data_IF_399570145944
#
_entry.id   IF_399570145944
#
_cell.length_a   1.000
_cell.length_b   1.000
_cell.length_c   1.000
_cell.angle_alpha   90.00
_cell.angle_beta   90.00
_cell.angle_gamma   90.00
#
_symmetry.space_group_name_H-M   'P 1'
#
loop_
_entity.id
_entity.type
_entity.pdbx_description
1 polymer ?
#
# COMPACT_ATOMS: atom_id res chain seq x y z
N UNK A 1 14.94 -27.88 11.07
CA UNK A 1 13.84 -28.60 9.78
C UNK A 1 13.92 -27.01 8.32
N UNK A 2 13.90 -27.90 7.24
CA UNK A 2 14.01 -26.76 6.10
C UNK A 2 12.85 -26.36 6.27
N UNK A 3 12.39 -25.06 6.26
CA UNK A 3 10.98 -24.46 5.74
C UNK A 3 11.09 -24.65 4.19
N UNK A 4 10.54 -25.05 3.90
CA UNK A 4 9.82 -25.31 2.16
C UNK A 4 9.42 -24.18 2.44
N UNK A 5 9.49 -22.85 1.74
CA UNK A 5 8.50 -22.09 1.39
C UNK A 5 8.64 -22.61 -0.12
N UNK A 6 6.82 -23.20 0.10
CA UNK A 6 6.48 -23.00 -1.14
C UNK A 6 6.14 -21.38 -1.31
N UNK A 7 6.68 -20.76 -2.57
CA UNK A 7 6.30 -19.43 -3.56
C UNK A 7 5.13 -20.13 -3.72
N UNK A 8 3.67 -19.86 -2.72
CA UNK A 8 2.39 -19.86 -2.83
C UNK A 8 2.70 -18.66 -3.92
N UNK A 9 2.38 -18.69 -5.46
CA UNK A 9 2.12 -16.57 -5.83
C UNK A 9 1.13 -16.72 -4.93
N UNK A 10 1.83 -14.85 -5.07
CA UNK A 10 0.88 -14.51 -3.69
C UNK A 10 0.10 -13.35 -4.92
N UNK A 11 -1.63 -13.74 -4.41
CA UNK A 11 -2.28 -12.90 -5.81
C UNK A 11 -3.12 -11.97 -4.77
N UNK A 12 -2.21 -11.12 -4.24
CA UNK A 12 -2.94 -10.03 -3.72
C UNK A 12 -3.01 -9.95 -2.18
N UNK A 13 -4.29 -8.96 -1.68
CA UNK A 13 -4.80 -8.84 0.05
C UNK A 13 -6.26 -8.55 -0.69
N UNK A 14 -6.95 -8.87 0.32
CA UNK A 14 -8.70 -8.12 0.61
C UNK A 14 -8.36 -7.13 0.87
N UNK A 15 -9.19 -6.22 0.19
CA UNK A 15 -9.74 -4.78 0.28
C UNK A 15 -9.12 -3.71 1.80
N UNK A 16 -9.36 -4.93 2.39
CA UNK A 16 -9.87 -3.89 4.08
C UNK A 16 -8.03 -4.25 4.57
N UNK A 17 -7.20 -5.52 4.17
CA UNK A 17 -5.98 -5.39 4.48
C UNK A 17 -5.65 -4.33 3.87
N UNK A 18 -5.74 -3.93 2.34
CA UNK A 18 -4.64 -2.89 2.16
C UNK A 18 -4.86 -1.33 2.62
N UNK A 19 -6.20 -1.14 3.39
CA UNK A 19 -6.65 0.00 3.85
C UNK A 19 -6.37 -0.06 5.65
N UNK A 20 -5.87 -1.30 6.02
CA UNK A 20 -5.45 -1.73 7.66
C UNK A 20 -3.37 -0.86 7.55
N UNK A 21 -3.08 -1.76 6.11
CA UNK A 21 -1.72 -1.20 6.11
C UNK A 21 -1.67 -0.02 5.42
N UNK A 22 -2.27 0.87 4.96
CA UNK A 22 -1.89 2.24 4.67
C UNK A 22 -2.13 3.02 5.88
N UNK A 23 -3.08 2.59 6.65
CA UNK A 23 -3.33 3.39 8.00
C UNK A 23 -2.18 3.44 8.97
N UNK A 24 -1.69 1.89 8.86
CA UNK A 24 -0.53 1.83 9.85
C UNK A 24 0.54 2.00 9.33
N UNK A 25 0.91 2.17 8.12
CA UNK A 25 2.27 2.75 6.96
C UNK A 25 2.18 4.28 7.13
N UNK A 26 0.95 5.15 7.15
CA UNK A 26 0.44 6.47 7.82
C UNK A 26 0.97 6.81 9.03
N UNK A 27 0.99 6.12 9.77
CA UNK A 27 1.69 6.26 11.53
C UNK A 27 2.82 6.27 11.33
N UNK A 28 3.89 5.47 10.69
CA UNK A 28 4.82 5.30 10.89
C UNK A 28 6.15 5.77 9.85
N UNK A 29 5.62 5.73 9.06
CA UNK A 29 6.41 6.59 7.78
C UNK A 29 7.37 7.19 8.16
N UNK A 30 8.50 7.34 7.44
CA UNK A 30 9.87 8.13 7.90
C UNK A 30 9.15 9.67 6.99
N UNK A 31 9.06 10.71 8.11
CA UNK A 31 8.61 11.93 7.41
C UNK A 31 9.97 12.65 6.87
N UNK A 32 9.71 13.26 5.63
CA UNK A 32 11.16 14.08 4.51
C UNK A 32 11.22 15.27 5.30
N UNK A 33 12.41 15.64 5.21
CA UNK A 33 12.81 17.70 5.72
C UNK A 33 12.05 18.60 4.68
N UNK A 34 11.42 19.23 4.88
CA UNK A 34 10.65 20.68 4.19
C UNK A 34 12.04 20.65 2.97
N UNK A 35 13.06 20.33 2.63
CA UNK A 35 13.93 20.60 1.78
C UNK A 35 14.02 19.26 0.77
N UNK A 36 13.17 18.06 1.35
CA UNK A 36 13.46 16.84 0.45
C UNK A 36 12.08 16.29 0.46
N UNK A 37 10.83 16.87 0.89
CA UNK A 37 9.63 16.50 0.48
C UNK A 37 9.57 16.23 -0.75
N UNK A 38 9.55 14.83 -1.50
CA UNK A 38 9.08 15.17 -3.07
C UNK A 38 7.91 14.06 -2.97
N UNK A 39 7.34 13.31 -1.80
CA UNK A 39 5.89 12.37 -2.28
C UNK A 39 5.21 13.10 -0.50
N UNK A 40 4.04 13.60 -0.94
CA UNK A 40 3.78 13.99 0.13
C UNK A 40 2.56 13.03 0.44
N UNK A 41 2.28 12.71 1.80
CA UNK A 41 1.40 12.64 2.49
C UNK A 41 0.17 13.54 3.27
N UNK A 42 -0.51 12.66 3.33
CA UNK A 42 -1.97 13.32 3.96
C UNK A 42 -1.30 13.34 5.56
N UNK A 43 -2.42 14.70 5.94
CA UNK A 43 -2.25 14.77 7.74
C UNK A 43 -2.31 13.74 8.39
N UNK A 44 -1.84 13.43 9.29
CA UNK A 44 -2.03 12.35 10.48
C UNK A 44 -2.52 12.83 11.49
N UNK A 45 -3.19 13.71 11.44
CA UNK A 45 -4.03 14.75 12.50
C UNK A 45 -4.94 13.65 12.98
N UNK A 46 -6.00 12.45 12.55
CA UNK A 46 -6.61 11.77 12.74
C UNK A 46 -5.73 10.67 13.15
N UNK A 47 -5.86 9.96 14.08
CA UNK A 47 -5.76 8.71 14.63
C UNK A 47 -6.06 7.80 13.90
N UNK A 48 -5.73 6.58 12.69
CA UNK A 48 -6.58 5.54 12.01
C UNK A 48 -7.02 4.58 13.18
N UNK A 49 -8.60 4.46 12.64
CA UNK A 49 -9.08 3.70 13.45
C UNK A 49 -9.00 2.15 12.27
N UNK A 50 -8.15 1.31 13.31
CA UNK A 50 -8.19 0.54 12.84
C UNK A 50 -8.90 -0.69 13.08
N UNK A 51 -9.54 -1.19 11.62
CA UNK A 51 -11.07 -2.43 11.52
C UNK A 51 -10.18 -3.62 10.99
N UNK A 52 -9.96 -4.58 11.99
CA UNK A 52 -9.61 -6.27 11.72
C UNK A 52 -10.45 -7.04 11.73
N UNK A 53 -10.90 -8.04 10.47
CA UNK A 53 -11.80 -9.04 10.32
C UNK A 53 -11.84 -9.79 11.55
N UNK A 54 -10.61 -10.27 10.99
CA UNK A 54 -10.01 -11.43 11.87
C UNK A 54 -7.92 -11.37 12.26
N UNK A 55 -7.48 -12.23 12.99
CA UNK A 55 -6.23 -12.45 13.63
C UNK A 55 -5.25 -12.19 12.29
N UNK A 56 -5.64 -12.95 11.50
CA UNK A 56 -4.85 -13.10 10.21
C UNK A 56 -4.82 -11.79 8.94
N UNK A 57 -6.08 -11.34 8.89
CA UNK A 57 -6.17 -9.95 8.35
C UNK A 57 -5.49 -8.88 9.35
N UNK A 58 -5.27 -9.14 10.21
CA UNK A 58 -4.49 -7.84 11.35
C UNK A 58 -2.75 -8.20 11.16
N UNK A 59 -2.72 -9.44 11.30
CA UNK A 59 -1.25 -10.24 10.73
C UNK A 59 -0.29 -9.40 9.52
N UNK A 60 -1.39 -10.33 8.30
CA UNK A 60 -0.64 -9.34 7.05
C UNK A 60 -0.62 -8.37 6.71
N UNK A 61 -1.75 -7.32 7.82
CA UNK A 61 -1.62 -5.64 7.67
C UNK A 61 -0.50 -5.01 7.88
N UNK A 62 -0.06 -5.59 9.30
CA UNK A 62 1.51 -5.30 9.82
C UNK A 62 2.40 -5.76 8.57
N UNK A 63 2.40 -7.02 8.28
CA UNK A 63 3.28 -7.39 7.65
C UNK A 63 3.71 -6.23 6.34
N UNK A 64 2.64 -6.32 5.58
CA UNK A 64 2.37 -5.36 4.19
C UNK A 64 2.68 -4.26 4.75
N UNK A 65 2.59 -3.70 5.73
CA UNK A 65 2.71 -1.63 5.90
C UNK A 65 4.38 -1.68 6.32
N UNK A 66 5.09 -3.01 7.49
CA UNK A 66 6.17 -2.95 7.51
C UNK A 66 7.49 -3.12 6.72
N UNK A 67 6.74 -4.26 5.51
CA UNK A 67 7.62 -4.20 4.28
C UNK A 67 7.21 -3.42 2.92
N UNK A 68 6.59 -2.26 3.29
CA UNK A 68 6.43 -1.28 2.54
C UNK A 68 7.33 -0.01 3.32
N UNK A 69 7.28 0.10 4.14
CA UNK A 69 8.48 1.06 5.24
C UNK A 69 9.84 0.67 5.06
N UNK A 70 10.02 -0.73 4.90
CA UNK A 70 11.14 -1.15 4.39
C UNK A 70 11.87 -0.51 3.65
N UNK A 71 11.25 -0.70 2.29
CA UNK A 71 11.35 0.38 0.79
C UNK A 71 10.52 1.47 0.66
N UNK A 72 10.43 2.45 1.39
CA UNK A 72 9.83 3.41 1.76
C UNK A 72 10.43 4.27 0.57
N UNK A 73 12.04 4.62 0.66
CA UNK A 73 12.56 5.80 -0.25
C UNK A 73 12.28 4.73 -1.48
N UNK A 74 12.99 3.69 -1.75
CA UNK A 74 12.66 3.64 -3.15
C UNK A 74 11.04 3.02 -3.82
N UNK A 75 10.26 2.89 -3.07
CA UNK A 75 8.83 3.18 -3.76
C UNK A 75 8.45 4.35 -3.76
N UNK A 76 9.20 5.51 -3.11
CA UNK A 76 8.65 6.62 -3.53
C UNK A 76 9.82 7.32 -5.01
N UNK A 77 10.57 7.14 -4.57
CA UNK A 77 11.57 7.56 -5.80
C UNK A 77 11.11 6.35 -7.27
N UNK A 78 10.36 5.16 -7.45
CA UNK A 78 9.71 4.63 -8.09
C UNK A 78 8.20 5.45 -9.08
N UNK A 79 7.80 6.18 -7.21
CA UNK A 79 6.53 7.06 -7.81
C UNK A 79 7.42 8.50 -8.52
N UNK A 80 8.22 8.92 -8.12
CA UNK A 80 8.76 10.05 -8.80
C UNK A 80 9.18 9.87 -10.27
N UNK A 81 10.14 9.14 -10.37
CA UNK A 81 10.85 8.77 -11.93
C UNK A 81 9.81 7.83 -12.51
N UNK A 82 8.17 7.59 -12.55
CA UNK A 82 7.30 7.56 -13.40
C UNK A 82 6.97 8.85 -13.96
N UNK A 83 7.39 9.64 -13.46
CA UNK A 83 7.11 11.15 -13.90
C UNK A 83 5.50 11.12 -13.74
N UNK A 84 4.41 10.30 -13.18
CA UNK A 84 3.52 10.36 -12.85
C UNK A 84 2.62 11.00 -11.33
N UNK A 85 4.16 11.09 -10.22
CA UNK A 85 4.10 12.01 -9.47
C UNK A 85 4.39 13.41 -9.20
N UNK A 86 3.36 14.58 -8.54
CA UNK A 86 2.35 14.61 -8.21
C UNK A 86 1.40 14.01 -8.77
N UNK A 87 0.50 13.17 -8.18
CA UNK A 87 -0.92 12.52 -9.44
C UNK A 87 -1.85 13.63 -8.81
N UNK A 88 -2.12 14.61 -9.82
CA UNK A 88 -3.34 14.87 -9.61
C UNK A 88 -4.49 14.84 -9.10
N UNK A 89 -4.55 13.31 -9.94
CA UNK A 89 -5.85 12.22 -9.73
C UNK A 89 -5.84 11.85 -8.14
N UNK A 90 -4.77 11.50 -7.64
CA UNK A 90 -4.77 11.05 -6.48
C UNK A 90 -4.46 11.96 -5.09
N UNK A 91 -5.13 11.90 -4.50
CA UNK A 91 -4.53 13.25 -2.62
C UNK A 91 -4.21 12.58 -2.40
N UNK A 92 -3.55 13.43 -1.32
CA UNK A 92 -2.25 12.63 -0.73
C UNK A 92 -2.75 11.95 0.46
N UNK A 93 -3.76 12.23 1.29
CA UNK A 93 -4.43 11.56 1.97
C UNK A 93 -4.50 9.57 1.47
N UNK A 94 -4.46 9.57 0.06
CA UNK A 94 -3.96 8.13 -0.42
C UNK A 94 -2.79 7.99 -0.65
N UNK A 95 -1.56 8.73 -0.89
CA UNK A 95 -0.23 8.32 -0.94
C UNK A 95 0.41 7.08 -0.39
N UNK A 96 -0.20 6.57 0.75
CA UNK A 96 -0.03 5.66 2.21
C UNK A 96 -0.81 4.65 1.23
N UNK A 97 -1.69 4.55 0.44
CA UNK A 97 -2.45 3.30 0.05
C UNK A 97 -1.62 3.14 -1.26
N UNK A 98 -1.06 3.84 -2.23
CA UNK A 98 -0.55 4.22 -3.11
C UNK A 98 0.71 3.12 -2.74
N UNK A 99 1.66 3.48 -1.86
CA UNK A 99 3.06 3.02 -1.42
C UNK A 99 2.48 1.54 -1.05
N UNK A 100 1.61 1.62 -0.28
CA UNK A 100 1.86 -0.23 0.06
C UNK A 100 1.06 -1.03 -0.80
N UNK A 101 0.04 -0.29 -1.90
CA UNK A 101 -0.33 -1.32 -3.14
C UNK A 101 0.86 -1.24 -4.24
N UNK A 102 1.79 -0.27 -4.30
CA UNK A 102 2.89 -0.34 -5.14
C UNK A 102 3.74 -1.67 -5.22
N UNK A 103 4.18 -1.47 -3.40
CA UNK A 103 4.89 -2.83 -3.05
C UNK A 103 4.48 -4.07 -2.86
N UNK A 104 2.88 -4.06 -2.82
CA UNK A 104 2.19 -5.58 -2.93
C UNK A 104 2.61 -5.95 -4.75
N UNK A 105 2.53 -5.02 -5.19
CA UNK A 105 1.98 -5.08 -6.60
C UNK A 105 3.64 -5.58 -7.43
N UNK A 106 4.87 -5.03 -6.68
CA UNK A 106 6.23 -5.29 -7.38
C UNK A 106 6.16 -6.60 -6.80
N UNK A 107 5.96 -6.78 -5.54
CA UNK A 107 6.03 -8.37 -5.11
C UNK A 107 5.45 -9.53 -6.11
N UNK A 108 4.32 -9.04 -6.46
CA UNK A 108 3.13 -9.97 -7.81
C UNK A 108 3.88 -9.62 -9.17
N UNK A 109 5.20 -9.49 -9.05
CA UNK A 109 5.95 -9.13 -10.38
C UNK A 109 5.00 -8.05 -11.63
N UNK A 110 4.18 -7.38 -10.36
CA UNK A 110 3.62 -6.34 -11.27
C UNK A 110 1.94 -7.12 -12.03
N UNK A 111 1.66 -8.37 -11.85
CA UNK A 111 0.36 -8.59 -12.31
C UNK A 111 -0.76 -8.21 -11.71
N UNK A 112 -1.97 -7.98 -11.76
CA UNK A 112 -3.43 -7.94 -11.14
C UNK A 112 -3.69 -8.42 -10.49
N UNK A 113 -4.13 -8.05 -9.26
CA UNK A 113 -4.43 -9.14 -8.19
C UNK A 113 -5.79 -9.92 -8.07
N UNK A 114 -5.98 -11.30 -7.71
CA UNK A 114 -7.29 -11.63 -7.54
C UNK A 114 -8.24 -11.08 -6.66
N UNK A 115 -9.66 -10.71 -7.31
CA UNK A 115 -10.26 -9.93 -6.68
C UNK A 115 -11.50 -11.29 -5.96
N UNK A 116 -11.74 -10.96 -4.60
CA UNK A 116 -12.62 -11.93 -4.06
C UNK A 116 -14.15 -10.95 -3.92
N UNK A 117 -15.09 -12.02 -4.63
CA UNK A 117 -16.46 -11.38 -5.05
C UNK A 117 -16.72 -11.61 -3.76
N UNK A 118 -16.63 -12.03 -2.58
CA UNK A 118 -17.60 -12.11 -1.14
C UNK A 118 -17.22 -10.74 -0.40
N UNK A 119 -16.37 -9.47 -1.13
CA UNK A 119 -15.92 -8.82 -0.08
C UNK A 119 -16.30 -7.03 -0.36
N UNK A 120 -17.12 -6.89 -0.01
CA UNK A 120 -17.44 -5.24 -0.41
C UNK A 120 -16.40 -4.16 -1.32
N UNK A 121 -16.60 -3.90 -1.95
CA UNK A 121 -15.15 -3.05 -2.65
C UNK A 121 -15.29 -1.74 -1.72
N UNK A 122 -13.75 -1.90 -1.80
CA UNK A 122 -13.47 -0.38 -1.29
C UNK A 122 -12.89 0.56 -2.30
N UNK A 123 -13.95 1.91 -2.75
CA UNK A 123 -13.61 2.62 -3.77
C UNK A 123 -12.03 3.34 -3.86
N UNK A 124 -11.39 3.68 -2.61
CA UNK A 124 -10.17 4.45 -2.85
C UNK A 124 -8.75 3.43 -3.12
N UNK A 125 -9.46 1.43 -2.68
CA UNK A 125 -8.65 0.78 -3.18
C UNK A 125 -9.17 0.20 -4.60
N UNK A 126 -9.93 0.32 -4.88
CA UNK A 126 -10.19 0.72 -6.88
C UNK A 126 -9.58 1.92 -7.60
N UNK A 127 -9.79 2.82 -6.82
CA UNK A 127 -8.97 3.87 -7.65
C UNK A 127 -7.54 3.41 -7.62
N UNK A 128 -6.92 3.44 -6.54
CA UNK A 128 -5.10 3.27 -6.73
C UNK A 128 -5.24 1.72 -7.50
N UNK A 129 -5.92 0.91 -7.64
CA UNK A 129 -5.58 -0.59 -8.53
C UNK A 129 -5.83 0.21 -10.11
N UNK A 130 -6.79 0.92 -10.15
CA UNK A 130 -6.77 1.57 -11.81
C UNK A 130 -5.56 2.69 -12.24
N UNK A 131 -5.50 3.06 -10.67
CA UNK A 131 -4.47 4.44 -11.13
C UNK A 131 -2.69 3.29 -11.81
N UNK A 132 -2.97 2.06 -10.80
CA UNK A 132 -1.12 1.61 -10.97
C UNK A 132 -1.17 0.40 -12.43
N UNK A 133 -2.55 -0.06 -12.81
CA UNK A 133 -2.57 -0.62 -13.95
C UNK A 133 -3.21 -0.76 -14.93
N UNK A 134 -3.19 0.83 -15.40
CA UNK A 134 -2.80 1.77 -16.27
C UNK A 134 -1.91 2.29 -16.93
N UNK A 135 -0.45 1.59 -15.82
CA UNK A 135 0.90 1.93 -16.42
C UNK A 135 1.65 0.57 -16.54
#
# INVERSE_FOLDING_TARGET
EKRTKFLIEKNGYRDSVYINAAKIFQGIHTEKRKDRILVRYGDDSVSPTLTFKDEYSQYVSYELAFNALKYQDLLEEMLLDSCVYPCQSIPDELTSLLVVMLYDLQDRKFQAREIFDEEEPVAEVRKIEHYLYRY
#
